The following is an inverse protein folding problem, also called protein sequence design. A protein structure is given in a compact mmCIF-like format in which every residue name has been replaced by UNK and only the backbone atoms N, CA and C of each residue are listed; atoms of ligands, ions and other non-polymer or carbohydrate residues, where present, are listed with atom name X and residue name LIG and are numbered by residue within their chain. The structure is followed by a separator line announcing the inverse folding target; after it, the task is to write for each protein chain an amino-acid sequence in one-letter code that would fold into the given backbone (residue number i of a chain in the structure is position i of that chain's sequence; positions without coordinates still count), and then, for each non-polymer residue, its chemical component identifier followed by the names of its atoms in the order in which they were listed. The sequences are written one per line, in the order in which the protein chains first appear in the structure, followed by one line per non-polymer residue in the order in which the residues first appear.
data_IF_768339713210
#
_entry.id   IF_768339713210
#
_cell.length_a   1.000
_cell.length_b   1.000
_cell.length_c   1.000
_cell.angle_alpha   90.00
_cell.angle_beta   90.00
_cell.angle_gamma   90.00
#
_symmetry.space_group_name_H-M   'P 1'
#
loop_
_entity.id
_entity.type
_entity.pdbx_description
1 polymer ?
#
# COMPACT_ATOMS: atom_id res chain seq x y z
N UNK A 1 -2.21 -22.51 -5.24
CA UNK A 1 -1.70 -21.82 -5.74
C UNK A 1 -1.13 -20.37 -4.59
N UNK A 2 0.09 -20.02 -5.19
CA UNK A 2 0.42 -18.92 -4.12
C UNK A 2 0.93 -17.75 -4.87
N UNK A 3 0.68 -16.54 -4.23
CA UNK A 3 1.06 -15.05 -4.84
C UNK A 3 2.51 -14.97 -4.13
N UNK A 4 3.45 -14.25 -4.79
CA UNK A 4 4.37 -14.14 -4.89
C UNK A 4 4.35 -12.46 -4.91
N UNK A 5 4.71 -11.28 -3.59
CA UNK A 5 4.38 -10.12 -4.50
C UNK A 5 6.35 -9.60 -4.04
N UNK A 6 6.46 -8.61 -4.54
CA UNK A 6 7.93 -7.86 -4.68
C UNK A 6 7.80 -6.34 -4.37
N UNK A 7 8.67 -6.09 -3.57
CA UNK A 7 9.00 -4.53 -2.94
C UNK A 7 10.06 -3.95 -3.49
N UNK A 8 9.83 -3.73 -4.98
CA UNK A 8 11.34 -2.99 -5.55
C UNK A 8 11.67 -1.72 -4.81
N UNK A 9 12.29 -1.37 -4.03
CA UNK A 9 12.67 -0.01 -3.52
C UNK A 9 12.86 1.14 -4.87
N UNK A 10 13.44 0.87 -5.80
CA UNK A 10 14.16 1.85 -6.58
C UNK A 10 13.37 1.03 -7.99
N UNK A 11 13.78 2.19 -9.17
CA UNK A 11 13.36 2.16 -10.81
C UNK A 11 14.45 1.34 -11.14
N UNK A 12 15.60 1.43 -10.87
CA UNK A 12 16.77 0.27 -11.10
C UNK A 12 16.18 -1.62 -10.53
N UNK A 13 15.84 -1.73 -9.44
CA UNK A 13 15.89 -2.98 -8.89
C UNK A 13 14.24 -3.38 -9.64
N UNK A 14 13.13 -2.55 -9.61
CA UNK A 14 12.04 -3.26 -10.78
C UNK A 14 11.85 -3.40 -11.97
N UNK A 15 13.24 -2.34 -12.86
CA UNK A 15 13.73 -2.94 -13.90
C UNK A 15 14.82 -4.46 -14.29
N UNK A 16 15.34 -4.99 -12.71
CA UNK A 16 16.22 -6.14 -13.02
C UNK A 16 15.15 -7.34 -12.98
N UNK A 17 14.34 -6.57 -11.65
CA UNK A 17 13.32 -8.23 -11.50
C UNK A 17 12.10 -8.34 -13.07
N UNK A 18 11.83 -7.38 -13.14
CA UNK A 18 10.87 -7.31 -14.79
C UNK A 18 12.02 -7.80 -15.40
N UNK A 19 13.22 -8.00 -16.00
CA UNK A 19 14.10 -9.35 -16.97
C UNK A 19 14.17 -9.78 -16.82
N UNK A 20 14.20 -10.36 -15.13
CA UNK A 20 14.15 -12.21 -14.93
C UNK A 20 13.04 -12.75 -15.35
N UNK A 21 11.99 -12.42 -14.42
CA UNK A 21 10.67 -12.64 -15.15
C UNK A 21 10.05 -12.64 -16.76
N UNK A 22 10.33 -11.89 -17.42
CA UNK A 22 10.60 -11.90 -18.73
C UNK A 22 11.38 -13.20 -19.56
N UNK A 23 12.76 -13.23 -18.88
CA UNK A 23 13.75 -14.44 -19.13
C UNK A 23 12.73 -15.61 -18.93
N UNK A 24 12.43 -15.84 -17.59
CA UNK A 24 11.92 -16.68 -17.71
C UNK A 24 10.28 -17.22 -17.93
N UNK A 25 9.83 -16.32 -18.90
CA UNK A 25 8.72 -16.42 -20.05
C UNK A 25 7.52 -16.84 -18.41
N UNK A 26 7.82 -15.93 -17.34
CA UNK A 26 6.42 -15.61 -16.38
C UNK A 26 5.81 -14.89 -16.66
N UNK A 27 4.20 -14.87 -16.58
CA UNK A 27 3.74 -13.76 -16.74
C UNK A 27 3.29 -12.72 -15.21
N UNK A 28 3.45 -11.57 -15.53
CA UNK A 28 3.31 -10.80 -13.79
C UNK A 28 2.64 -9.64 -14.47
N UNK A 29 1.85 -9.01 -13.52
CA UNK A 29 0.85 -7.76 -13.37
C UNK A 29 1.65 -6.65 -12.68
N UNK A 30 1.08 -5.82 -13.20
CA UNK A 30 1.57 -4.41 -12.47
C UNK A 30 0.65 -3.44 -11.21
N UNK A 31 1.02 -3.62 -10.44
CA UNK A 31 -0.46 -2.85 -9.81
C UNK A 31 -0.02 -1.78 -9.52
N UNK A 32 -0.55 -0.73 -9.82
CA UNK A 32 -0.56 0.74 -9.93
C UNK A 32 -1.04 1.00 -8.95
N UNK A 33 -1.93 0.80 -8.03
CA UNK A 33 -2.38 0.49 -7.12
C UNK A 33 -1.20 1.84 -5.95
N UNK A 34 -1.31 2.92 -6.29
CA UNK A 34 -0.45 3.96 -5.51
C UNK A 34 -0.54 4.17 -3.87
N UNK A 35 -1.06 2.83 -3.25
CA UNK A 35 -1.60 3.25 -2.06
C UNK A 35 -0.64 1.74 -1.59
N UNK A 36 0.55 2.45 -0.70
CA UNK A 36 1.55 1.53 0.23
C UNK A 36 1.27 0.73 1.21
N UNK A 37 1.52 -0.26 1.54
CA UNK A 37 1.15 -1.53 2.51
C UNK A 37 0.56 -0.88 3.54
N UNK A 38 1.39 0.15 3.96
CA UNK A 38 1.75 1.15 5.29
C UNK A 38 0.58 2.04 5.26
N UNK A 39 -0.20 2.60 4.04
CA UNK A 39 -1.40 3.47 4.20
C UNK A 39 -2.82 2.43 4.21
N UNK A 40 -2.52 1.29 4.20
CA UNK A 40 -3.51 0.34 3.77
C UNK A 40 -3.74 -0.38 5.41
N UNK A 41 -2.23 -0.26 6.06
CA UNK A 41 -2.18 -0.22 7.37
C UNK A 41 -3.24 0.69 8.59
N UNK A 42 -3.06 1.80 7.94
CA UNK A 42 -3.05 2.84 9.07
C UNK A 42 -4.92 3.07 8.22
N UNK A 43 -5.43 2.70 7.27
CA UNK A 43 -7.07 2.41 6.99
C UNK A 43 -7.45 1.76 7.74
N UNK A 44 -7.20 0.48 7.77
CA UNK A 44 -7.68 -0.62 8.36
C UNK A 44 -7.36 -0.08 10.45
N UNK A 45 -6.41 0.42 10.88
CA UNK A 45 -6.56 0.99 12.35
C UNK A 45 -7.45 2.47 12.45
N UNK A 46 -7.46 3.17 11.61
CA UNK A 46 -8.60 4.06 11.12
C UNK A 46 -10.14 3.49 11.58
N UNK A 47 -10.52 2.11 10.76
CA UNK A 47 -11.82 1.84 11.11
C UNK A 47 -11.88 1.09 12.20
N UNK A 48 -10.34 0.03 13.01
CA UNK A 48 -10.99 0.00 14.03
C UNK A 48 -11.27 0.74 14.97
N UNK A 49 -10.25 1.93 15.71
CA UNK A 49 -10.84 3.30 16.23
C UNK A 49 -11.87 3.37 16.25
N UNK A 50 -12.92 3.52 15.19
CA UNK A 50 -13.96 3.67 14.71
C UNK A 50 -15.28 3.13 15.35
N UNK A 51 -15.00 1.77 14.85
CA UNK A 51 -15.49 0.59 15.69
C UNK A 51 -15.69 0.50 17.26
N UNK A 52 -14.13 1.17 17.94
CA UNK A 52 -14.25 1.31 19.07
C UNK A 52 -14.64 2.14 19.97
N UNK A 53 -15.29 3.32 19.13
CA UNK A 53 -15.47 4.37 19.82
C UNK A 53 -14.15 5.30 19.99
N UNK A 54 -12.60 4.99 19.46
CA UNK A 54 -11.30 5.62 20.11
C UNK A 54 -11.73 7.03 19.02
N UNK A 55 -12.37 7.81 18.62
CA UNK A 55 -12.29 8.93 17.99
C UNK A 55 -12.29 10.40 18.41
N UNK A 56 -12.20 11.52 17.91
CA UNK A 56 -12.51 12.58 18.89
C UNK A 56 -13.33 13.27 17.82
N UNK A 57 -14.58 14.41 18.21
CA UNK A 57 -15.29 14.89 17.78
C UNK A 57 -14.11 16.29 17.56
N UNK A 58 -14.16 17.19 16.63
CA UNK A 58 -13.76 18.01 16.31
C UNK A 58 -14.46 18.82 15.40
N UNK A 59 -14.32 20.26 15.96
CA UNK A 59 -15.31 21.27 14.68
C UNK A 59 -14.26 22.00 13.96
N UNK A 60 -14.80 23.00 13.31
CA UNK A 60 -14.16 23.33 12.31
C UNK A 60 -13.23 24.37 12.69
N UNK A 61 -13.32 25.65 13.78
CA UNK A 61 -13.07 26.27 14.78
C UNK A 61 -11.76 25.99 15.54
N UNK A 62 -11.94 24.83 15.53
CA UNK A 62 -10.57 24.17 16.13
C UNK A 62 -9.22 23.61 15.51
N UNK A 63 -10.07 23.30 13.86
CA UNK A 63 -8.91 22.88 13.27
C UNK A 63 -8.20 24.49 12.43
N UNK A 64 -9.01 25.26 12.34
CA UNK A 64 -8.36 26.59 11.53
C UNK A 64 -7.56 27.60 12.98
N UNK A 65 -6.74 27.05 14.48
CA UNK A 65 -6.97 27.97 14.88
C UNK A 65 -5.33 28.68 15.44
#
# INVERSE_FOLDING_TARGET
MQTLIVHPDSKNKLTAVKAVLKALNVPFEEDKSSYTSEFEAKIKEGEEDIKAGRTVKITLDEIWK
#
